data_IF_172448150501
#
_entry.id   IF_172448150501
#
_cell.length_a   1.000
_cell.length_b   1.000
_cell.length_c   1.000
_cell.angle_alpha   90.00
_cell.angle_beta   90.00
_cell.angle_gamma   90.00
#
_symmetry.space_group_name_H-M   'P 1'
#
loop_
_entity.id
_entity.type
_entity.pdbx_description
1 polymer ?
#
# COMPACT_ATOMS: atom_id res chain seq x y z
N UNK A 1 -65.60 27.04 11.95
CA UNK A 1 -64.58 27.23 13.35
C UNK A 1 -63.41 28.09 12.82
N UNK A 2 -62.61 28.57 13.40
CA UNK A 2 -61.45 29.57 13.64
C UNK A 2 -60.26 29.48 12.19
N UNK A 3 -60.40 30.28 10.98
CA UNK A 3 -58.72 30.31 10.43
C UNK A 3 -57.77 30.98 11.41
N UNK A 4 -56.34 30.63 11.24
CA UNK A 4 -54.93 31.41 11.38
C UNK A 4 -54.04 31.07 10.62
N UNK A 5 -53.73 32.39 9.74
CA UNK A 5 -53.59 33.59 9.16
C UNK A 5 -52.66 34.49 9.81
N UNK A 6 -51.46 33.98 9.04
CA UNK A 6 -50.20 34.85 8.61
C UNK A 6 -49.06 35.25 9.86
N UNK A 7 -47.87 35.91 9.17
CA UNK A 7 -47.65 36.91 8.86
C UNK A 7 -45.94 37.09 8.44
N UNK A 8 -45.47 37.69 7.55
CA UNK A 8 -44.32 38.32 6.93
C UNK A 8 -43.70 39.29 7.42
N UNK A 9 -42.85 39.33 8.00
CA UNK A 9 -41.96 40.42 8.12
C UNK A 9 -40.95 41.25 6.87
N UNK A 10 -41.03 41.81 6.44
CA UNK A 10 -39.56 42.65 5.65
C UNK A 10 -39.79 44.27 5.86
N UNK A 11 -38.96 45.03 6.44
CA UNK A 11 -38.41 46.21 6.34
C UNK A 11 -37.64 46.68 6.76
N UNK A 12 -36.27 46.91 6.11
CA UNK A 12 -35.86 48.86 5.25
C UNK A 12 -35.23 49.32 6.27
N UNK A 13 -33.84 49.55 5.10
CA UNK A 13 -33.46 50.83 5.14
C UNK A 13 -33.12 51.69 6.42
N UNK A 14 -32.23 52.21 6.71
CA UNK A 14 -31.87 53.52 7.20
C UNK A 14 -30.16 54.05 6.95
N UNK A 15 -29.95 54.62 5.42
CA UNK A 15 -28.52 55.36 5.16
C UNK A 15 -28.33 56.62 6.41
N UNK A 16 -27.19 56.48 6.51
CA UNK A 16 -26.36 57.87 6.71
C UNK A 16 -24.59 58.12 6.69
N UNK A 17 -24.18 58.67 5.77
CA UNK A 17 -22.71 59.35 5.48
C UNK A 17 -22.58 60.54 6.17
N UNK A 18 -21.57 60.60 6.52
CA UNK A 18 -20.46 61.38 5.47
C UNK A 18 -19.13 60.77 5.38
N UNK A 19 -18.45 61.40 4.10
CA UNK A 19 -17.29 61.30 3.73
C UNK A 19 -15.94 62.14 4.51
N UNK A 20 -14.60 62.16 4.42
CA UNK A 20 -14.16 63.12 3.86
C UNK A 20 -12.35 62.49 3.99
N UNK A 21 -11.86 62.23 2.93
CA UNK A 21 -10.60 62.44 2.41
C UNK A 21 -9.16 61.97 2.63
N UNK A 22 -8.26 61.35 2.30
CA UNK A 22 -7.26 61.20 1.53
C UNK A 22 -6.11 62.37 1.95
N UNK A 23 -4.85 61.81 2.16
CA UNK A 23 -3.71 62.24 1.66
C UNK A 23 -2.34 61.68 2.29
N UNK A 24 -1.74 61.18 1.10
CA UNK A 24 -0.34 60.26 0.95
C UNK A 24 0.66 61.72 1.24
N UNK A 25 1.98 60.86 2.24
CA UNK A 25 3.43 61.23 1.60
C UNK A 25 4.45 60.55 2.22
N UNK A 26 4.98 59.95 1.41
CA UNK A 26 6.85 59.47 1.72
C UNK A 26 7.41 60.45 1.11
N UNK A 27 9.02 60.60 1.63
CA UNK A 27 9.76 59.88 2.45
C UNK A 27 10.87 60.50 2.96
N UNK A 28 11.72 60.24 4.11
CA UNK A 28 12.99 60.41 4.22
C UNK A 28 14.00 59.63 5.16
N UNK A 29 15.33 58.69 4.58
CA UNK A 29 16.45 58.44 5.02
C UNK A 29 16.96 59.23 5.72
N UNK A 30 17.38 58.47 7.08
CA UNK A 30 18.76 58.75 7.10
C UNK A 30 19.00 57.39 7.92
N UNK A 31 20.28 56.97 7.77
CA UNK A 31 21.22 55.95 8.02
C UNK A 31 21.83 56.01 9.30
N UNK A 32 22.31 55.40 10.30
CA UNK A 32 23.09 55.22 11.71
C UNK A 32 23.59 53.93 11.71
N UNK A 33 24.50 53.61 11.60
CA UNK A 33 24.85 52.40 12.14
C UNK A 33 25.45 52.46 13.51
N UNK A 34 25.19 51.06 14.58
CA UNK A 34 25.73 50.54 15.14
C UNK A 34 25.64 49.59 16.48
N UNK A 35 25.72 48.69 16.75
CA UNK A 35 25.95 47.46 18.01
C UNK A 35 24.61 46.81 18.03
N UNK A 36 24.84 45.33 17.86
CA UNK A 36 24.46 44.23 18.90
C UNK A 36 23.60 44.71 19.86
N UNK A 37 22.26 43.29 19.78
CA UNK A 37 21.91 42.09 20.87
C UNK A 37 22.24 40.38 20.09
N UNK A 38 22.58 39.96 20.39
CA UNK A 38 21.90 38.39 20.17
C UNK A 38 20.65 38.37 20.60
N UNK A 39 19.97 38.11 19.54
CA UNK A 39 18.61 37.05 20.22
C UNK A 39 18.82 35.60 19.50
N UNK A 40 19.66 34.67 20.38
CA UNK A 40 19.42 33.34 19.86
C UNK A 40 17.90 32.85 20.69
N UNK A 41 16.85 32.96 20.14
CA UNK A 41 16.20 32.39 20.42
C UNK A 41 16.08 31.11 20.00
N UNK A 42 16.40 29.53 21.19
CA UNK A 42 16.23 28.78 21.45
C UNK A 42 14.94 28.42 21.30
N UNK A 43 15.06 27.63 19.56
CA UNK A 43 13.85 27.13 19.31
C UNK A 43 13.73 25.20 20.32
N UNK A 44 12.62 25.84 21.19
CA UNK A 44 12.36 24.70 21.49
C UNK A 44 12.38 23.36 21.03
N UNK A 45 12.85 22.40 21.07
CA UNK A 45 12.86 21.36 20.56
C UNK A 45 11.18 20.81 20.16
N UNK A 46 10.71 20.84 18.72
CA UNK A 46 9.14 20.14 19.04
C UNK A 46 8.98 19.17 18.88
N UNK A 47 8.32 18.76 19.92
CA UNK A 47 7.99 17.14 20.77
C UNK A 47 7.55 16.40 19.17
N UNK A 48 8.35 15.43 18.54
CA UNK A 48 7.97 14.80 17.47
C UNK A 48 6.75 13.65 18.49
N UNK A 49 5.25 14.04 18.12
CA UNK A 49 4.14 13.05 18.63
C UNK A 49 3.92 11.74 17.82
N UNK A 50 4.28 12.05 16.36
CA UNK A 50 3.72 10.91 15.35
C UNK A 50 4.42 10.50 14.22
N UNK A 51 4.88 9.47 14.05
CA UNK A 51 5.95 8.63 13.06
C UNK A 51 5.27 8.84 12.14
N UNK A 52 5.56 8.82 10.61
CA UNK A 52 5.18 8.37 9.39
C UNK A 52 5.67 6.91 8.97
N UNK A 53 4.85 6.34 8.87
CA UNK A 53 5.26 5.04 7.97
C UNK A 53 4.65 4.53 6.60
N UNK A 54 5.28 3.73 5.85
CA UNK A 54 4.85 3.59 4.56
C UNK A 54 4.28 2.19 4.38
N UNK A 55 3.34 1.81 3.79
CA UNK A 55 2.26 0.93 4.25
C UNK A 55 2.46 0.50 2.52
N UNK A 56 2.86 -1.07 2.29
CA UNK A 56 2.30 -1.58 0.94
C UNK A 56 1.33 -2.29 0.79
N UNK A 57 0.30 -2.27 -0.25
CA UNK A 57 -0.72 -2.71 -0.48
C UNK A 57 -0.37 -4.22 -0.92
N UNK A 58 -1.20 -5.06 0.13
CA UNK A 58 -1.11 -6.89 -0.79
C UNK A 58 -2.03 -6.88 -2.06
N UNK A 59 -3.16 -6.51 -1.65
CA UNK A 59 -4.19 -6.24 -3.21
C UNK A 59 -3.68 -4.68 -3.62
N UNK A 60 -3.09 -3.89 -4.50
CA UNK A 60 -3.10 -3.07 -4.95
C UNK A 60 -4.53 -2.45 -5.99
N UNK A 61 -5.58 -3.45 -5.72
CA UNK A 61 -6.59 -2.74 -6.68
C UNK A 61 -7.59 -2.34 -5.30
N UNK A 62 -7.32 -2.69 -4.00
CA UNK A 62 -8.10 -2.11 -2.78
C UNK A 62 -7.72 -1.51 -1.92
N UNK A 63 -7.63 -0.43 -2.67
CA UNK A 63 -7.25 1.11 -1.46
C UNK A 63 -8.39 1.65 -0.73
N UNK A 64 -9.34 1.29 -1.35
CA UNK A 64 -10.30 2.01 -0.23
C UNK A 64 -10.55 1.12 0.76
N UNK A 65 -10.56 0.00 0.90
CA UNK A 65 -10.00 -1.10 2.41
C UNK A 65 -9.34 -0.91 3.15
N UNK A 66 -8.08 -0.37 2.39
CA UNK A 66 -7.12 -0.33 3.33
C UNK A 66 -7.06 0.68 3.71
N UNK A 67 -7.71 2.32 3.26
CA UNK A 67 -7.53 3.16 3.67
C UNK A 67 -8.87 3.55 4.65
N UNK A 68 -9.98 2.60 4.49
CA UNK A 68 -10.98 2.80 5.82
C UNK A 68 -10.08 1.54 7.14
N UNK A 69 -9.13 0.97 6.56
CA UNK A 69 -8.81 -0.13 7.85
C UNK A 69 -7.94 0.94 9.01
N UNK A 70 -6.77 1.51 8.32
CA UNK A 70 -5.81 2.72 8.68
C UNK A 70 -7.11 3.77 9.31
N UNK A 71 -8.21 4.41 8.91
CA UNK A 71 -9.04 5.97 9.63
C UNK A 71 -10.04 5.25 10.33
N UNK A 72 -10.07 4.05 10.67
CA UNK A 72 -11.27 3.10 11.42
C UNK A 72 -10.06 2.55 12.75
N UNK A 73 -8.86 2.67 12.40
CA UNK A 73 -7.99 2.57 13.76
C UNK A 73 -7.36 4.05 14.53
N UNK A 74 -8.23 4.49 14.03
CA UNK A 74 -7.66 6.30 14.32
C UNK A 74 -6.26 6.46 13.77
N UNK A 75 -5.88 6.04 12.87
CA UNK A 75 -4.93 6.31 12.29
C UNK A 75 -4.66 7.40 11.21
N UNK A 76 -4.46 7.92 10.94
CA UNK A 76 -3.93 8.96 9.44
C UNK A 76 -3.50 8.74 8.33
N UNK A 77 -4.17 8.41 7.14
CA UNK A 77 -3.91 7.67 6.01
C UNK A 77 -3.60 9.52 5.42
N UNK A 78 -1.99 9.80 4.89
CA UNK A 78 -1.79 11.18 4.02
C UNK A 78 -1.92 11.20 2.79
N UNK A 79 -1.64 9.91 2.07
CA UNK A 79 -1.67 9.95 0.60
C UNK A 79 -1.09 8.78 -0.19
N UNK A 80 -1.06 8.50 -1.03
CA UNK A 80 -0.33 7.46 -2.05
C UNK A 80 0.94 7.93 -2.76
N UNK A 81 1.61 7.91 -2.00
CA UNK A 81 3.72 8.17 -2.90
C UNK A 81 3.86 7.34 -4.12
N UNK A 82 3.39 5.91 -4.16
CA UNK A 82 3.52 5.15 -5.02
C UNK A 82 1.96 4.45 -5.73
N UNK A 83 1.92 5.17 -7.08
CA UNK A 83 -0.07 4.66 -7.42
C UNK A 83 0.13 3.80 -8.47
N UNK A 84 1.15 3.09 -8.58
CA UNK A 84 0.88 2.04 -10.14
C UNK A 84 0.34 1.08 -9.81
N UNK A 85 0.12 0.19 -11.34
CA UNK A 85 -1.29 -0.59 -11.51
C UNK A 85 -0.89 -1.73 -10.46
N UNK A 86 -0.02 -2.32 -10.27
CA UNK A 86 0.43 -3.50 -9.12
C UNK A 86 1.11 -3.19 -8.13
N UNK A 87 1.88 -1.55 -7.95
CA UNK A 87 2.05 -1.43 -6.67
C UNK A 87 1.62 0.05 -6.30
N UNK A 88 1.03 -0.21 -5.20
CA UNK A 88 0.59 1.00 -4.45
C UNK A 88 1.22 1.13 -2.99
N UNK A 89 1.56 1.93 -2.22
CA UNK A 89 2.39 2.64 -1.29
C UNK A 89 1.36 3.97 -0.75
N UNK A 90 1.24 3.62 0.75
CA UNK A 90 0.86 4.92 1.09
C UNK A 90 1.31 4.98 2.15
N UNK A 91 1.28 6.63 2.87
CA UNK A 91 2.09 7.14 3.94
C UNK A 91 1.08 7.14 4.83
N UNK A 92 1.24 6.85 5.84
CA UNK A 92 0.16 7.16 7.52
C UNK A 92 1.05 7.46 8.52
N UNK A 93 0.30 8.32 9.42
CA UNK A 93 0.30 8.71 10.88
C UNK A 93 0.17 7.65 11.54
N UNK A 94 1.45 7.41 12.55
CA UNK A 94 0.54 6.74 14.21
C UNK A 94 1.21 7.56 15.10
N UNK A 95 1.12 7.06 16.35
CA UNK A 95 1.59 7.89 17.35
C UNK A 95 3.03 7.36 18.21
N UNK A 96 3.65 8.10 17.98
CA UNK A 96 5.01 7.49 18.20
C UNK A 96 5.16 6.71 19.29
N UNK A 97 4.78 6.74 20.44
CA UNK A 97 4.56 5.68 21.66
C UNK A 97 3.92 4.45 21.34
N UNK A 98 3.23 4.56 20.17
CA UNK A 98 2.75 2.98 19.86
C UNK A 98 3.08 2.18 18.10
N UNK A 99 4.36 2.86 18.07
CA UNK A 99 5.10 2.85 16.63
C UNK A 99 5.13 1.24 16.16
N UNK A 100 5.60 0.37 16.94
CA UNK A 100 6.30 -0.73 16.93
C UNK A 100 4.55 -1.58 17.37
N UNK A 101 3.73 -1.26 17.94
CA UNK A 101 2.19 -1.80 17.99
C UNK A 101 1.89 -1.91 16.58
N UNK A 102 1.69 -0.93 16.20
CA UNK A 102 0.88 -0.64 15.06
C UNK A 102 1.47 -1.63 13.14
N UNK A 103 2.93 -1.11 13.90
CA UNK A 103 4.14 -2.19 12.79
C UNK A 103 3.02 -3.59 12.90
N UNK A 104 3.06 -4.29 14.25
CA UNK A 104 2.90 -5.44 14.44
C UNK A 104 1.78 -5.52 13.68
N UNK A 105 0.64 -4.67 14.10
CA UNK A 105 -0.91 -4.99 14.19
C UNK A 105 -1.01 -4.95 12.42
N UNK A 106 -0.54 -4.22 11.50
CA UNK A 106 -0.54 -3.69 10.38
C UNK A 106 -0.45 -5.15 9.68
N UNK A 107 0.92 -5.45 9.72
CA UNK A 107 1.17 -6.85 9.55
C UNK A 107 0.71 -8.17 9.53
N UNK A 108 -0.12 -7.79 11.00
CA UNK A 108 -0.87 -9.30 11.33
C UNK A 108 -2.52 -9.08 10.81
N UNK A 109 -2.58 -8.04 10.04
CA UNK A 109 -3.79 -7.86 9.55
C UNK A 109 -3.85 -8.33 8.11
N UNK A 110 -2.79 -9.04 7.51
CA UNK A 110 -2.78 -9.35 6.63
C UNK A 110 -3.52 -8.44 5.21
N UNK A 111 -3.60 -6.91 5.11
CA UNK A 111 -4.09 -6.21 4.12
C UNK A 111 -2.96 -5.71 3.70
N UNK A 112 -1.68 -5.49 4.29
CA UNK A 112 -0.55 -4.51 4.17
C UNK A 112 0.32 -5.98 3.69
N UNK A 113 1.50 -5.83 2.42
CA UNK A 113 2.75 -6.80 2.44
C UNK A 113 3.73 -6.13 3.18
N UNK A 114 4.29 -5.03 3.35
CA UNK A 114 5.42 -4.32 4.15
C UNK A 114 5.11 -3.33 5.11
N UNK A 115 5.18 -2.77 6.53
CA UNK A 115 5.56 -1.46 7.04
C UNK A 115 6.65 -1.40 7.18
N UNK A 116 7.08 -0.07 7.16
CA UNK A 116 8.24 0.27 7.00
C UNK A 116 8.61 1.56 7.67
N UNK A 117 9.26 2.30 8.37
CA UNK A 117 9.54 3.76 8.96
C UNK A 117 9.54 4.25 7.34
N UNK A 118 8.93 5.36 7.19
CA UNK A 118 9.34 6.68 6.08
C UNK A 118 10.63 6.95 5.95
N UNK A 119 11.13 6.66 5.29
CA UNK A 119 12.43 7.16 4.58
C UNK A 119 12.87 6.97 3.21
N UNK A 120 13.42 7.47 2.76
CA UNK A 120 14.37 7.45 0.90
C UNK A 120 14.88 6.70 0.96
N UNK A 121 15.34 6.00 1.43
CA UNK A 121 16.45 4.19 1.42
C UNK A 121 14.99 3.46 1.33
N UNK A 122 13.78 3.42 2.19
CA UNK A 122 12.51 1.80 2.40
C UNK A 122 12.10 2.38 0.82
N UNK A 123 11.85 3.85 0.42
CA UNK A 123 10.54 3.82 -0.84
C UNK A 123 11.75 3.27 -2.07
N UNK A 124 13.35 3.53 -1.83
CA UNK A 124 13.92 2.89 -2.75
C UNK A 124 14.20 1.29 -2.91
N UNK A 125 14.00 0.68 -1.66
CA UNK A 125 13.94 -0.61 -1.52
C UNK A 125 13.00 -1.02 -1.87
N UNK A 126 11.65 -0.30 -1.57
CA UNK A 126 10.62 -1.14 -2.45
C UNK A 126 10.22 -0.79 -3.98
N UNK A 127 10.58 -0.03 -4.24
CA UNK A 127 10.95 0.37 -6.28
C UNK A 127 12.42 -0.64 -6.19
N UNK A 128 13.07 -1.36 -5.65
CA UNK A 128 14.30 -2.11 -6.10
C UNK A 128 13.57 -3.61 -6.13
N UNK A 129 13.01 -3.69 -5.03
CA UNK A 129 11.64 -5.13 -4.69
C UNK A 129 10.74 -5.62 -6.08
N UNK A 130 10.13 -4.15 -6.44
CA UNK A 130 9.33 -4.18 -7.62
C UNK A 130 9.55 -4.18 -8.81
N UNK A 131 10.79 -3.51 -8.74
CA UNK A 131 11.42 -4.10 -10.01
C UNK A 131 12.21 -4.99 -10.39
N UNK A 132 12.77 -5.43 -9.27
CA UNK A 132 13.44 -6.71 -9.86
C UNK A 132 12.95 -8.06 -9.30
N UNK A 133 10.84 -7.86 -8.78
CA UNK A 133 10.27 -9.27 -9.44
C UNK A 133 10.03 -10.04 -10.56
N UNK A 134 10.38 -11.12 -10.50
CA UNK A 134 10.01 -11.71 -11.73
C UNK A 134 8.72 -12.25 -11.79
N UNK A 135 8.14 -12.74 -10.73
CA UNK A 135 6.93 -13.18 -10.40
C UNK A 135 6.76 -13.57 -9.22
N UNK A 136 5.30 -12.86 -8.76
CA UNK A 136 4.80 -12.79 -7.17
C UNK A 136 3.62 -13.51 -7.16
N UNK A 137 3.67 -14.66 -5.82
CA UNK A 137 2.40 -15.19 -5.56
C UNK A 137 1.86 -15.40 -4.56
N UNK A 138 0.26 -15.04 -4.49
CA UNK A 138 -0.52 -14.91 -3.38
C UNK A 138 -1.54 -15.91 -3.08
N UNK A 139 -1.22 -16.69 -2.01
CA UNK A 139 -2.41 -17.68 -1.91
C UNK A 139 -3.33 -17.28 -0.53
N UNK A 140 -4.71 -17.25 -1.12
CA UNK A 140 -5.36 -16.69 0.21
C UNK A 140 -6.04 -18.32 1.08
N UNK A 141 -6.53 -17.64 2.29
CA UNK A 141 -7.30 -18.87 3.17
C UNK A 141 -8.41 -19.75 2.26
N UNK A 142 -8.88 -20.82 2.72
CA UNK A 142 -10.28 -21.56 2.35
C UNK A 142 -11.02 -21.89 3.59
N UNK A 143 -11.67 -22.75 3.77
CA UNK A 143 -12.38 -22.95 4.66
C UNK A 143 -11.37 -24.51 5.31
N UNK A 144 -10.70 -24.90 5.31
CA UNK A 144 -9.98 -25.81 5.15
C UNK A 144 -8.08 -25.66 5.62
N UNK A 145 -7.63 -26.63 5.30
CA UNK A 145 -6.41 -26.60 5.45
C UNK A 145 -5.51 -26.14 4.82
N UNK A 146 -5.69 -25.30 3.53
CA UNK A 146 -4.97 -24.66 2.29
C UNK A 146 -4.25 -24.13 3.06
N UNK A 147 -2.92 -24.14 2.48
CA UNK A 147 -1.64 -23.42 2.46
C UNK A 147 -1.98 -21.80 1.83
N UNK A 148 -1.52 -21.35 3.12
CA UNK A 148 -1.60 -19.92 3.24
C UNK A 148 -0.68 -18.91 2.86
N UNK A 149 0.27 -18.11 1.64
CA UNK A 149 1.18 -17.56 1.72
C UNK A 149 1.47 -16.47 0.66
N UNK A 150 2.58 -16.04 0.94
CA UNK A 150 3.12 -15.33 -0.12
C UNK A 150 4.40 -15.40 -0.44
N UNK A 151 4.90 -15.48 -2.03
CA UNK A 151 6.12 -15.62 -2.24
C UNK A 151 6.53 -14.77 -3.53
N UNK A 152 8.04 -14.66 -3.49
CA UNK A 152 8.25 -13.16 -4.39
C UNK A 152 10.05 -13.92 -5.11
N UNK A 153 9.45 -14.27 -6.14
CA UNK A 153 11.14 -14.81 -7.12
C UNK A 153 11.61 -13.69 -7.94
N UNK A 154 12.36 -13.67 -7.75
CA UNK A 154 13.21 -12.25 -8.11
C UNK A 154 14.12 -12.70 -9.41
N UNK A 155 14.09 -11.78 -10.46
CA UNK A 155 14.68 -11.56 -11.69
C UNK A 155 16.21 -12.81 -11.70
N UNK A 156 16.83 -12.50 -10.46
CA UNK A 156 18.21 -12.85 -10.16
C UNK A 156 18.41 -14.53 -9.71
N UNK A 157 16.51 -14.72 -9.33
CA UNK A 157 16.57 -16.46 -8.53
C UNK A 157 16.64 -16.11 -7.18
N UNK A 158 16.87 -15.09 -6.87
CA UNK A 158 16.63 -14.95 -5.03
C UNK A 158 14.98 -14.88 -5.19
N UNK A 159 14.74 -15.50 -4.12
CA UNK A 159 13.26 -15.83 -3.22
C UNK A 159 12.61 -15.48 -1.96
N UNK A 160 11.56 -14.78 -1.71
CA UNK A 160 11.54 -14.78 -0.46
C UNK A 160 10.12 -14.64 -0.15
N UNK A 161 9.98 -16.12 0.40
CA UNK A 161 8.46 -16.82 1.13
C UNK A 161 8.18 -15.94 2.42
N UNK A 162 7.23 -15.84 2.60
CA UNK A 162 6.15 -15.83 4.15
C UNK A 162 5.21 -16.27 3.99
N UNK A 163 5.45 -17.58 4.98
CA UNK A 163 4.27 -18.49 4.98
C UNK A 163 3.55 -17.98 6.21
N UNK A 164 2.07 -17.63 6.12
CA UNK A 164 0.99 -17.81 6.89
C UNK A 164 0.39 -18.63 7.63
N UNK A 165 -0.45 -19.60 7.16
CA UNK A 165 -1.01 -20.45 8.03
C UNK A 165 -1.03 -21.48 7.08
N UNK A 166 -1.17 -23.02 7.77
CA UNK A 166 -1.25 -24.20 7.19
C UNK A 166 -0.33 -24.20 6.38
N UNK A 167 0.95 -24.54 6.52
CA UNK A 167 2.10 -24.37 5.77
C UNK A 167 3.31 -24.98 7.12
N UNK A 168 4.27 -25.82 6.56
CA UNK A 168 5.50 -26.21 7.57
C UNK A 168 6.25 -25.02 8.16
N UNK A 169 6.58 -24.07 7.08
CA UNK A 169 7.20 -23.11 7.77
C UNK A 169 5.85 -21.95 7.59
N UNK A 170 6.38 -20.87 9.02
CA UNK A 170 5.54 -19.47 9.06
C UNK A 170 7.12 -18.71 9.26
N UNK A 171 6.53 -17.39 8.39
CA UNK A 171 7.58 -16.41 8.64
C UNK A 171 8.16 -16.25 7.24
N UNK A 172 9.05 -15.37 7.22
CA UNK A 172 9.95 -14.81 6.22
C UNK A 172 11.29 -15.98 6.05
N UNK A 173 10.94 -16.48 4.75
CA UNK A 173 12.07 -17.65 4.56
C UNK A 173 12.81 -16.93 3.00
N UNK A 174 14.09 -17.02 2.80
CA UNK A 174 14.81 -16.78 1.86
C UNK A 174 15.66 -17.34 1.17
N UNK A 175 15.42 -17.72 0.16
CA UNK A 175 16.91 -18.80 -0.53
C UNK A 175 17.23 -18.56 -2.14
N UNK A 176 18.47 -18.71 -2.72
CA UNK A 176 18.14 -18.48 -3.96
C UNK A 176 18.02 -19.62 -4.71
N UNK A 177 17.28 -19.49 -6.00
CA UNK A 177 17.34 -20.92 -6.90
C UNK A 177 18.59 -21.34 -7.69
N UNK A 178 18.59 -22.66 -7.81
CA UNK A 178 19.72 -23.01 -8.63
C UNK A 178 19.55 -22.52 -10.25
N UNK A 179 20.77 -22.60 -10.94
CA UNK A 179 20.53 -21.72 -12.12
C UNK A 179 19.64 -22.93 -12.94
N UNK A 180 19.35 -24.32 -12.86
CA UNK A 180 18.59 -24.83 -13.86
C UNK A 180 16.79 -24.88 -13.11
N UNK A 181 16.85 -24.41 -11.80
CA UNK A 181 15.37 -23.73 -11.38
C UNK A 181 15.06 -22.68 -12.00
N UNK A 182 15.87 -21.99 -11.81
CA UNK A 182 16.15 -20.62 -12.65
C UNK A 182 15.22 -20.68 -14.08
N UNK A 183 16.35 -21.15 -14.82
CA UNK A 183 16.27 -21.57 -16.21
C UNK A 183 14.21 -22.13 -16.55
N UNK A 184 14.31 -22.99 -15.96
CA UNK A 184 12.84 -24.01 -15.71
C UNK A 184 12.10 -22.84 -15.53
N UNK A 185 11.81 -21.66 -14.54
CA UNK A 185 10.70 -21.11 -14.31
C UNK A 185 11.01 -19.87 -15.35
N UNK A 186 11.73 -19.43 -15.62
CA UNK A 186 11.85 -18.57 -16.64
C UNK A 186 11.15 -18.62 -18.22
N UNK A 187 11.53 -20.03 -18.41
CA UNK A 187 10.92 -20.54 -19.83
C UNK A 187 9.49 -21.20 -19.73
N UNK A 188 9.31 -21.52 -18.40
CA UNK A 188 7.80 -21.87 -18.52
C UNK A 188 7.22 -20.54 -18.65
N UNK A 189 7.30 -19.78 -17.76
CA UNK A 189 6.87 -18.06 -18.23
C UNK A 189 6.72 -17.67 -19.62
N UNK A 190 7.83 -17.30 -19.86
CA UNK A 190 8.21 -17.13 -21.65
C UNK A 190 6.81 -17.96 -22.49
N UNK A 191 6.30 -19.25 -22.35
CA UNK A 191 5.73 -20.14 -23.30
C UNK A 191 4.02 -19.98 -22.90
N UNK A 192 4.25 -17.94 -21.98
CA UNK A 192 2.66 -18.07 -21.70
C UNK A 192 1.79 -17.08 -22.18
N UNK A 193 1.14 -16.59 -22.86
CA UNK A 193 0.90 -15.67 -23.02
C UNK A 193 -0.03 -14.67 -22.10
N UNK A 194 0.73 -14.87 -20.99
CA UNK A 194 0.16 -13.71 -19.37
C UNK A 194 -0.12 -12.94 -20.01
N UNK A 195 0.36 -11.37 -20.49
CA UNK A 195 -0.38 -10.34 -20.83
C UNK A 195 -1.87 -10.22 -21.31
N UNK A 196 -2.06 -11.36 -22.16
CA UNK A 196 -3.38 -11.65 -22.92
C UNK A 196 -4.57 -12.08 -22.49
N UNK A 197 -4.30 -13.11 -21.11
CA UNK A 197 -4.83 -13.49 -20.35
C UNK A 197 -6.33 -12.79 -20.00
N UNK A 198 -7.57 -13.03 -19.36
CA UNK A 198 -8.30 -12.81 -18.19
C UNK A 198 -7.62 -12.24 -17.21
N UNK A 199 -8.10 -11.29 -16.36
CA UNK A 199 -7.64 -10.98 -15.01
C UNK A 199 -8.03 -11.99 -13.95
N UNK A 200 -9.19 -12.49 -14.20
CA UNK A 200 -9.81 -13.49 -13.63
C UNK A 200 -9.97 -15.00 -14.11
N UNK A 201 -10.04 -16.34 -13.60
CA UNK A 201 -10.40 -17.81 -13.88
C UNK A 201 -11.36 -18.12 -12.39
N UNK A 202 -12.23 -17.72 -11.78
CA UNK A 202 -13.05 -17.89 -10.99
C UNK A 202 -14.68 -18.34 -11.66
N UNK A 203 -14.89 -19.27 -10.66
CA UNK A 203 -16.04 -19.60 -10.52
C UNK A 203 -17.34 -19.03 -8.98
N UNK A 204 -17.72 -18.51 -9.62
CA UNK A 204 -18.76 -17.62 -8.53
C UNK A 204 -19.43 -18.85 -7.07
N UNK A 205 -19.60 -19.79 -8.32
CA UNK A 205 -20.81 -20.74 -7.19
C UNK A 205 -20.04 -21.44 -6.04
N UNK A 206 -18.56 -21.59 -6.16
CA UNK A 206 -17.37 -21.89 -5.50
C UNK A 206 -17.50 -20.68 -4.37
N UNK A 207 -17.78 -20.98 -3.00
CA UNK A 207 -17.41 -20.13 -2.31
C UNK A 207 -15.93 -19.71 -1.16
N UNK A 208 -15.64 -21.53 -1.11
CA UNK A 208 -14.53 -22.01 0.28
C UNK A 208 -13.51 -22.48 -0.78
N UNK A 209 -13.03 -22.21 -1.05
CA UNK A 209 -11.66 -22.60 -2.42
C UNK A 209 -10.88 -21.55 -2.06
N UNK A 210 -9.18 -21.65 -1.70
CA UNK A 210 -8.48 -20.38 -1.84
C UNK A 210 -8.13 -20.09 -3.21
N UNK A 211 -8.05 -18.64 -2.95
CA UNK A 211 -7.49 -18.22 -4.43
C UNK A 211 -6.40 -17.89 -4.46
N UNK A 212 -5.62 -17.96 -5.87
CA UNK A 212 -4.38 -18.17 -6.25
C UNK A 212 -4.09 -16.79 -7.32
N UNK A 213 -3.60 -15.79 -6.78
CA UNK A 213 -3.09 -14.09 -7.40
C UNK A 213 -1.48 -14.39 -8.15
N UNK A 214 -1.35 -14.65 -9.39
CA UNK A 214 -0.12 -14.60 -10.10
C UNK A 214 0.02 -13.37 -10.39
N UNK A 215 1.07 -12.41 -10.11
CA UNK A 215 1.84 -11.43 -10.84
C UNK A 215 3.13 -11.19 -11.78
N UNK A 216 2.66 -11.44 -12.98
CA UNK A 216 3.52 -11.19 -13.90
C UNK A 216 3.96 -10.21 -14.42
N UNK A 217 4.65 -9.30 -15.16
CA UNK A 217 4.96 -8.08 -15.99
C UNK A 217 3.57 -6.88 -15.87
N UNK A 218 3.43 -6.94 -14.56
CA UNK A 218 2.43 -5.65 -14.33
C UNK A 218 1.21 -6.26 -14.45
N UNK A 219 1.07 -7.23 -14.79
CA UNK A 219 0.04 -8.07 -14.84
C UNK A 219 -0.94 -8.71 -13.64
N UNK A 220 -1.68 -8.74 -13.10
CA UNK A 220 -2.32 -9.74 -12.06
C UNK A 220 -3.86 -10.21 -12.63
N UNK A 221 -2.97 -11.79 -12.19
CA UNK A 221 -4.46 -12.89 -12.23
C UNK A 221 -4.77 -13.22 -11.22
N UNK A 222 -5.73 -13.68 -11.17
CA UNK A 222 -6.57 -14.11 -9.85
C UNK A 222 -7.47 -15.79 -10.41
N UNK A 223 -6.68 -16.68 -9.72
CA UNK A 223 -7.34 -18.08 -10.22
C UNK A 223 -7.85 -18.77 -8.85
N UNK A 224 -9.23 -18.86 -8.82
CA UNK A 224 -9.97 -19.84 -7.86
C UNK A 224 -9.85 -21.54 -8.47
N UNK A 225 -9.88 -21.66 -9.30
CA UNK A 225 -10.09 -22.89 -9.94
C UNK A 225 -9.11 -23.42 -11.59
N UNK A 226 -8.73 -24.21 -11.47
CA UNK A 226 -7.62 -24.21 -12.95
C UNK A 226 -8.34 -25.47 -13.42
N UNK A 227 -9.66 -25.55 -13.61
CA UNK A 227 -10.14 -26.21 -14.59
C UNK A 227 -10.28 -25.41 -16.42
N UNK A 228 -10.32 -23.99 -16.37
CA UNK A 228 -10.34 -23.13 -17.72
C UNK A 228 -9.26 -22.10 -17.59
N UNK A 229 -8.08 -22.60 -16.73
CA UNK A 229 -7.04 -22.10 -16.57
C UNK A 229 -5.91 -22.20 -18.36
N UNK A 230 -5.08 -21.58 -19.11
CA UNK A 230 -4.87 -21.91 -19.98
C UNK A 230 -3.17 -23.01 -19.67
N UNK A 231 -3.34 -24.18 -20.57
CA UNK A 231 -2.38 -25.08 -19.78
C UNK A 231 -0.56 -24.76 -19.30
N UNK A 232 -0.18 -23.71 -20.15
CA UNK A 232 0.43 -22.90 -20.09
C UNK A 232 0.85 -22.07 -19.17
N UNK A 233 -0.06 -21.46 -18.78
CA UNK A 233 -0.37 -20.67 -17.17
C UNK A 233 -0.64 -21.89 -16.22
N UNK A 234 -0.43 -22.68 -15.59
CA UNK A 234 -0.93 -23.90 -14.94
C UNK A 234 0.70 -24.83 -14.85
N UNK A 235 1.46 -24.66 -15.95
CA UNK A 235 2.52 -25.14 -15.73
C UNK A 235 3.43 -24.29 -15.43
N UNK A 236 3.55 -23.25 -15.65
CA UNK A 236 4.27 -22.17 -14.64
C UNK A 236 4.33 -21.73 -13.73
N UNK A 237 2.89 -21.88 -13.04
CA UNK A 237 2.42 -22.00 -11.75
C UNK A 237 3.07 -23.19 -10.64
N UNK A 238 2.72 -24.39 -11.67
CA UNK A 238 3.44 -26.03 -11.07
C UNK A 238 4.84 -25.86 -11.13
N UNK A 239 5.65 -24.98 -11.43
CA UNK A 239 7.43 -24.80 -12.04
C UNK A 239 7.72 -24.38 -10.55
N UNK A 240 7.40 -23.55 -10.01
CA UNK A 240 7.28 -22.55 -8.63
C UNK A 240 6.72 -23.60 -7.69
N UNK A 241 5.37 -24.01 -7.69
CA UNK A 241 4.99 -25.02 -6.52
C UNK A 241 6.09 -25.76 -6.28
N UNK A 242 6.44 -26.33 -7.38
CA UNK A 242 7.25 -27.61 -7.15
C UNK A 242 8.39 -27.12 -6.27
N UNK A 243 9.42 -26.05 -6.29
CA UNK A 243 10.14 -25.36 -5.66
C UNK A 243 9.80 -25.36 -4.48
N UNK A 244 8.67 -25.11 -4.25
CA UNK A 244 8.08 -24.65 -2.78
C UNK A 244 8.09 -25.79 -2.26
N UNK A 245 7.62 -27.11 -2.53
CA UNK A 245 7.39 -28.51 -2.10
C UNK A 245 8.74 -29.02 -1.87
N UNK A 246 9.60 -28.73 -3.01
CA UNK A 246 10.66 -29.40 -2.93
C UNK A 246 12.04 -28.58 -1.45
N UNK A 247 11.92 -27.46 -1.33
CA UNK A 247 12.15 -26.64 -0.06
C UNK A 247 11.21 -27.15 1.08
N UNK A 248 10.15 -28.07 1.28
CA UNK A 248 8.99 -28.45 2.67
C UNK A 248 8.85 -26.85 2.63
N UNK A 249 8.24 -26.18 2.18
CA UNK A 249 7.31 -24.70 2.79
C UNK A 249 5.85 -24.90 2.55
N UNK A 250 5.59 -25.76 1.87
CA UNK A 250 4.27 -26.04 1.61
C UNK A 250 4.16 -27.76 1.34
N UNK A 251 2.70 -28.07 1.60
CA UNK A 251 2.41 -29.36 1.90
C UNK A 251 1.63 -30.04 0.91
#
# INVERSE_FOLDING_TARGET
>A
MKYFLFLFFVLALSCDQPKSKVETTTPKKTIIEDNTVIDDMKKEPVLKTQENLLIVLKNPKNVTNAKALIENSSLVWEDLIIDNKNLKVASIKVPIEKKDFWIERLLTSNVFSSVEINSEEAVEKIKDIAENTFVKVRKTHCSGDCPVFDVIFFKNGKVIFNGIENVPTKGITEFTLTEKQLKKVKESFLKTSFGTYFDTFIDKSIADFPSTFITHNNKEIEIKLWKNVPDELAMAYESLDEILLEKKLIE
#
